data_IF_308595982967
#
_entry.id   IF_308595982967
#
_cell.length_a   1.000
_cell.length_b   1.000
_cell.length_c   1.000
_cell.angle_alpha   90.00
_cell.angle_beta   90.00
_cell.angle_gamma   90.00
#
_symmetry.space_group_name_H-M   'P 1'
#
loop_
_entity.id
_entity.type
_entity.pdbx_description
1 polymer ?
#
# COMPACT_ATOMS: atom_id res chain seq x y z
N UNK A 1 -6.79 12.00 -22.60
CA UNK A 1 -6.13 13.15 -21.89
C UNK A 1 -5.09 14.14 -21.49
N UNK A 2 -4.61 15.13 -21.49
CA UNK A 2 -3.45 16.25 -21.74
C UNK A 2 -2.78 15.74 -20.05
N UNK A 3 -1.49 15.43 -19.80
CA UNK A 3 -1.00 15.28 -18.15
C UNK A 3 -1.12 16.91 -17.30
N UNK A 4 -1.62 17.77 -18.07
CA UNK A 4 -2.27 18.84 -17.63
C UNK A 4 -3.61 19.08 -16.71
N UNK A 5 -4.34 18.43 -17.42
CA UNK A 5 -5.75 18.10 -17.03
C UNK A 5 -5.59 16.99 -15.74
N UNK A 6 -5.28 15.66 -15.64
CA UNK A 6 -4.93 14.92 -14.33
C UNK A 6 -4.42 15.75 -13.57
N UNK A 7 -2.91 16.62 -13.47
CA UNK A 7 -2.58 16.95 -12.69
C UNK A 7 -3.83 17.96 -11.96
N UNK A 8 -4.34 18.76 -12.54
CA UNK A 8 -4.82 19.79 -12.31
C UNK A 8 -6.42 18.77 -11.41
N UNK A 9 -6.92 18.08 -11.84
CA UNK A 9 -7.78 16.84 -11.41
C UNK A 9 -7.28 16.52 -9.51
N UNK A 10 -6.31 15.90 -9.93
CA UNK A 10 -5.48 15.34 -8.70
C UNK A 10 -5.32 16.72 -7.34
N UNK A 11 -5.03 17.19 -8.02
CA UNK A 11 -4.80 19.05 -6.93
C UNK A 11 -6.29 19.59 -6.42
N UNK A 12 -7.31 19.26 -7.26
CA UNK A 12 -8.68 19.95 -6.98
C UNK A 12 -9.04 18.58 -5.81
N UNK A 13 -8.71 17.60 -6.04
CA UNK A 13 -9.34 16.29 -5.27
C UNK A 13 -8.41 16.29 -3.60
N UNK A 14 -7.33 16.77 -3.79
CA UNK A 14 -6.63 16.74 -2.65
C UNK A 14 -6.96 17.92 -1.79
N UNK A 15 -6.97 18.98 -2.36
CA UNK A 15 -7.84 20.07 -1.85
C UNK A 15 -8.78 20.02 -0.91
N UNK A 16 -10.21 19.14 -1.73
CA UNK A 16 -10.93 19.21 -1.00
C UNK A 16 -11.14 18.02 0.45
N UNK A 17 -10.47 17.19 0.04
CA UNK A 17 -9.98 15.93 1.26
C UNK A 17 -9.61 16.82 1.93
N UNK A 18 -7.81 17.81 2.08
CA UNK A 18 -7.77 18.55 3.09
C UNK A 18 -8.64 19.49 3.91
N UNK A 19 -9.34 20.60 3.22
CA UNK A 19 -10.45 21.42 3.86
C UNK A 19 -11.45 20.04 4.85
N UNK A 20 -11.63 18.91 4.27
CA UNK A 20 -13.00 18.21 4.96
C UNK A 20 -12.04 17.60 6.29
N UNK A 21 -11.10 16.91 5.96
CA UNK A 21 -10.04 16.80 7.12
C UNK A 21 -9.66 17.59 8.38
N UNK A 22 -9.24 18.76 7.98
CA UNK A 22 -8.93 20.02 8.68
C UNK A 22 -10.38 20.66 9.51
N UNK A 23 -11.44 20.10 8.89
CA UNK A 23 -12.35 20.71 10.13
C UNK A 23 -12.56 19.97 11.04
N UNK A 24 -12.08 18.25 10.92
CA UNK A 24 -12.82 17.22 11.74
C UNK A 24 -11.92 17.20 12.95
N UNK A 25 -10.77 17.89 13.05
CA UNK A 25 -9.78 17.88 14.20
C UNK A 25 -8.29 19.01 14.10
N UNK A 26 -7.98 19.52 15.32
CA UNK A 26 -6.58 20.28 14.53
C UNK A 26 -5.58 19.74 14.55
N UNK A 27 -5.23 18.76 14.92
CA UNK A 27 -4.33 17.21 14.61
C UNK A 27 -4.19 17.20 12.98
N UNK A 28 -5.19 16.60 12.86
CA UNK A 28 -5.11 16.48 11.63
C UNK A 28 -4.87 18.18 10.54
N UNK A 29 -5.79 19.18 10.94
CA UNK A 29 -5.26 20.36 10.03
C UNK A 29 -3.83 20.75 10.30
N UNK A 30 -2.94 20.84 11.13
CA UNK A 30 -1.58 20.24 11.20
C UNK A 30 -0.83 19.41 10.25
N UNK A 31 -1.07 18.35 10.45
CA UNK A 31 -0.63 17.36 9.53
C UNK A 31 -0.83 17.97 8.52
N UNK A 32 -2.33 17.91 7.80
CA UNK A 32 -2.61 18.38 6.18
C UNK A 32 -1.62 19.44 5.81
N UNK A 33 -1.41 20.20 6.81
CA UNK A 33 -0.56 21.97 6.59
C UNK A 33 0.73 21.80 6.24
N UNK A 34 1.22 20.94 7.29
CA UNK A 34 2.79 20.13 6.98
C UNK A 34 2.95 19.66 5.88
N UNK A 35 2.37 18.68 5.45
CA UNK A 35 2.39 17.55 4.25
C UNK A 35 1.29 18.02 3.08
N UNK A 36 1.12 19.42 2.65
CA UNK A 36 0.12 19.16 1.48
C UNK A 36 0.09 18.53 0.41
N UNK A 37 1.56 18.65 0.09
CA UNK A 37 1.75 17.72 -1.09
C UNK A 37 1.48 16.42 -1.07
N UNK A 38 1.54 15.44 -0.04
CA UNK A 38 0.76 14.12 -0.28
C UNK A 38 0.04 13.34 -1.06
N UNK A 39 0.48 12.69 -2.03
CA UNK A 39 -0.72 11.67 -3.01
C UNK A 39 -0.45 10.62 -2.22
N UNK A 40 -1.83 9.61 -2.49
CA UNK A 40 -1.73 8.21 -2.63
C UNK A 40 -1.72 7.84 -4.10
N UNK A 41 -0.96 7.00 -4.62
CA UNK A 41 -0.23 6.72 -5.61
C UNK A 41 -1.28 5.42 -6.56
N UNK A 42 -2.12 5.36 -7.34
CA UNK A 42 -2.27 4.19 -7.43
C UNK A 42 -1.21 3.19 -8.52
N UNK A 43 -1.01 1.95 -7.44
CA UNK A 43 0.05 0.92 -8.01
C UNK A 43 -0.71 -0.27 -8.59
N UNK A 44 -0.06 -0.42 -9.52
CA UNK A 44 -0.39 -2.38 -9.78
C UNK A 44 -1.16 -2.90 -8.63
N UNK A 45 -1.85 -3.66 -8.73
CA UNK A 45 -2.77 -4.10 -7.76
C UNK A 45 -1.74 -5.78 -7.19
N UNK A 46 -1.68 -6.39 -7.69
CA UNK A 46 -0.15 -7.76 -7.64
C UNK A 46 0.90 -7.25 -7.03
N UNK A 47 2.11 -6.09 -7.16
CA UNK A 47 2.84 -6.01 -7.31
C UNK A 47 2.97 -5.20 -5.84
N UNK A 48 1.40 -3.89 -5.71
CA UNK A 48 1.50 -3.76 -4.35
C UNK A 48 1.19 -4.65 -3.12
N UNK A 49 0.72 -5.77 -3.36
CA UNK A 49 0.15 -6.98 -2.47
C UNK A 49 1.43 -7.30 -2.26
N UNK A 50 1.99 -7.95 -3.11
CA UNK A 50 3.28 -8.56 -2.89
C UNK A 50 4.56 -7.46 -2.17
N UNK A 51 4.74 -6.34 -2.61
CA UNK A 51 5.67 -5.45 -2.07
C UNK A 51 5.43 -4.89 -0.50
N UNK A 52 3.63 -5.22 -0.08
CA UNK A 52 3.82 -5.30 1.61
C UNK A 52 3.62 -6.70 1.91
N UNK A 53 3.74 -7.70 1.45
CA UNK A 53 3.94 -8.93 1.81
C UNK A 53 5.49 -8.92 2.37
N UNK A 54 6.40 -8.44 1.20
CA UNK A 54 7.88 -8.14 1.79
C UNK A 54 8.20 -7.31 2.76
N UNK A 55 7.36 -6.61 2.97
CA UNK A 55 7.43 -5.62 3.75
C UNK A 55 7.38 -5.48 5.66
N UNK A 56 6.95 -6.80 5.53
CA UNK A 56 6.24 -7.25 6.86
C UNK A 56 7.96 -7.37 7.67
N UNK A 57 8.04 -6.86 8.95
CA UNK A 57 8.98 -7.32 9.77
C UNK A 57 10.34 -6.62 9.07
N UNK A 58 10.61 -5.66 8.13
CA UNK A 58 11.45 -5.33 6.93
C UNK A 58 11.85 -4.39 7.69
N UNK A 59 12.73 -3.49 6.46
CA UNK A 59 13.64 -2.46 6.56
C UNK A 59 13.50 -1.89 5.20
N UNK A 60 13.28 -0.72 4.33
CA UNK A 60 13.31 -0.13 3.16
C UNK A 60 14.39 -0.69 2.43
N UNK A 61 15.60 -0.46 2.68
CA UNK A 61 17.19 -1.09 2.52
C UNK A 61 16.24 -2.09 1.68
N UNK A 62 16.05 -3.19 2.37
CA UNK A 62 16.26 -4.32 2.49
C UNK A 62 14.91 -5.25 1.46
N UNK A 63 13.94 -4.45 1.85
CA UNK A 63 12.46 -4.39 0.61
C UNK A 63 13.12 -3.97 -1.09
N UNK A 64 13.32 -3.08 -0.95
CA UNK A 64 13.83 -2.59 -2.17
C UNK A 64 14.83 -3.69 -2.83
N UNK A 65 15.82 -4.03 -2.25
CA UNK A 65 16.56 -5.01 -2.77
C UNK A 65 15.96 -6.42 -3.03
N UNK A 66 15.18 -6.61 -2.00
CA UNK A 66 14.23 -7.88 -2.71
C UNK A 66 13.27 -7.94 -3.56
N UNK A 67 12.72 -6.39 -3.90
CA UNK A 67 11.85 -6.44 -5.13
C UNK A 67 12.62 -6.28 -6.21
N UNK A 68 13.74 -5.62 -6.17
CA UNK A 68 14.59 -5.41 -7.58
C UNK A 68 15.46 -7.11 -7.91
N UNK A 69 15.86 -7.96 -6.86
CA UNK A 69 15.90 -9.26 -6.86
C UNK A 69 15.02 -9.57 -7.66
N UNK A 70 13.39 -9.72 -7.06
CA UNK A 70 12.47 -10.13 -7.43
C UNK A 70 12.37 -10.12 -9.33
N UNK A 71 12.17 -9.06 -9.57
CA UNK A 71 12.05 -8.09 -10.98
C UNK A 71 13.51 -8.97 -11.90
N UNK A 72 14.98 -8.71 -11.20
CA UNK A 72 15.75 -9.30 -12.02
C UNK A 72 15.78 -10.95 -12.69
N UNK A 73 15.32 -11.58 -11.51
CA UNK A 73 14.86 -13.00 -11.60
C UNK A 73 13.98 -13.20 -12.25
N UNK A 74 12.66 -12.61 -12.15
CA UNK A 74 11.45 -13.66 -12.90
C UNK A 74 11.02 -12.43 -13.62
N UNK A 75 10.98 -10.73 -13.58
CA UNK A 75 10.47 -9.92 -14.74
C UNK A 75 10.79 -9.79 -15.87
N UNK A 76 10.14 -9.50 -16.97
CA UNK A 76 10.58 -9.26 -18.38
C UNK A 76 11.14 -8.40 -18.62
N UNK A 77 12.02 -8.31 -19.12
CA UNK A 77 13.17 -6.98 -19.17
C UNK A 77 12.91 -6.07 -20.66
N UNK A 78 12.24 -4.49 -20.46
CA UNK A 78 12.20 -3.76 -21.29
C UNK A 78 13.50 -2.98 -21.44
N UNK A 79 13.53 -2.23 -22.14
CA UNK A 79 14.21 -1.34 -22.31
C UNK A 79 13.61 0.57 -22.02
N UNK A 80 14.58 1.05 -21.26
CA UNK A 80 14.09 2.25 -20.67
C UNK A 80 15.11 3.06 -20.46
N UNK A 81 15.76 4.62 -20.84
CA UNK A 81 16.78 5.30 -21.42
C UNK A 81 17.88 4.61 -21.95
N UNK A 82 17.89 3.45 -22.99
CA UNK A 82 19.07 2.98 -23.45
C UNK A 82 19.68 1.46 -22.35
N UNK A 83 18.92 1.71 -21.01
CA UNK A 83 19.19 0.50 -20.03
C UNK A 83 18.40 -0.48 -20.08
N UNK A 84 18.51 -1.89 -19.64
CA UNK A 84 17.63 -2.97 -19.65
C UNK A 84 17.30 -2.82 -18.05
N UNK A 85 16.13 -3.17 -17.97
CA UNK A 85 15.11 -2.93 -16.35
C UNK A 85 14.60 -4.68 -16.61
N UNK A 86 13.45 -4.34 -15.32
CA UNK A 86 12.86 -5.59 -15.29
C UNK A 86 11.30 -5.05 -15.01
N UNK A 87 10.51 -5.89 -15.88
CA UNK A 87 9.15 -5.47 -14.80
C UNK A 87 8.87 -6.57 -13.58
N UNK A 88 8.16 -5.34 -12.59
CA UNK A 88 7.70 -6.58 -11.62
C UNK A 88 6.93 -8.10 -12.47
N UNK A 89 6.90 -9.26 -11.84
CA UNK A 89 7.02 -10.56 -12.17
C UNK A 89 5.24 -10.62 -12.48
N UNK A 90 4.73 -11.34 -13.19
CA UNK A 90 3.15 -11.70 -13.24
C UNK A 90 2.92 -12.42 -12.50
N UNK A 91 1.92 -12.41 -11.90
CA UNK A 91 1.21 -13.67 -11.10
C UNK A 91 1.64 -15.31 -11.15
N UNK A 92 1.31 -15.75 -13.12
CA UNK A 92 1.71 -16.59 -13.20
C UNK A 92 3.08 -17.28 -13.26
N UNK A 93 4.07 -16.43 -13.25
CA UNK A 93 5.50 -16.58 -13.46
C UNK A 93 5.96 -16.71 -11.76
N UNK A 94 5.25 -16.36 -10.74
CA UNK A 94 5.62 -16.73 -9.43
C UNK A 94 4.88 -18.01 -9.11
N UNK A 95 3.85 -18.51 -9.51
CA UNK A 95 2.65 -19.02 -9.12
C UNK A 95 3.38 -20.59 -9.32
N UNK A 96 4.21 -20.25 -11.00
CA UNK A 96 4.95 -22.06 -10.81
C UNK A 96 6.04 -22.25 -10.08
N UNK A 97 6.52 -21.31 -9.04
CA UNK A 97 8.01 -21.20 -8.57
C UNK A 97 7.63 -21.93 -7.05
N UNK A 98 9.04 -22.57 -6.60
CA UNK A 98 8.89 -23.05 -5.35
C UNK A 98 9.60 -21.77 -4.59
N UNK A 99 9.63 -22.72 -3.15
CA UNK A 99 10.47 -21.47 -2.22
C UNK A 99 11.70 -21.63 -2.64
N UNK A 100 12.72 -22.63 -3.01
CA UNK A 100 14.16 -22.97 -3.52
C UNK A 100 14.32 -22.05 -4.47
N UNK A 101 13.70 -21.76 -5.79
CA UNK A 101 13.53 -21.19 -6.73
C UNK A 101 13.63 -19.05 -6.20
N UNK A 102 12.74 -19.22 -5.19
CA UNK A 102 13.01 -17.99 -4.36
C UNK A 102 13.82 -17.28 -3.40
N UNK A 103 15.11 -18.47 -3.51
CA UNK A 103 15.91 -17.95 -2.20
C UNK A 103 17.19 -17.25 -2.34
N UNK A 104 17.22 -16.48 -4.42
CA UNK A 104 18.18 -15.90 -4.43
C UNK A 104 17.96 -14.24 -3.91
N UNK A 105 16.13 -14.24 -3.84
CA UNK A 105 15.51 -13.44 -3.57
C UNK A 105 16.07 -12.76 -2.01
N UNK A 106 16.16 -13.71 -1.24
CA UNK A 106 16.67 -13.55 0.54
C UNK A 106 15.27 -12.90 1.18
N UNK A 107 14.48 -13.36 0.57
CA UNK A 107 12.95 -13.16 1.04
C UNK A 107 12.42 -13.49 2.40
N UNK A 108 13.41 -14.76 2.73
CA UNK A 108 12.90 -15.40 3.44
C UNK A 108 11.42 -16.06 4.10
N UNK A 109 11.30 -16.20 5.25
CA UNK A 109 9.44 -16.76 5.41
C UNK A 109 8.70 -16.36 4.06
N UNK A 110 8.91 -15.35 3.85
CA UNK A 110 7.74 -14.19 2.79
C UNK A 110 8.16 -15.23 1.23
N UNK A 111 8.86 -15.90 0.95
CA UNK A 111 8.99 -16.61 -0.43
C UNK A 111 7.85 -17.51 -0.47
N UNK A 112 7.24 -18.09 0.65
CA UNK A 112 6.40 -18.45 0.82
C UNK A 112 4.86 -18.13 0.45
N UNK A 113 4.65 -16.70 1.33
CA UNK A 113 3.79 -16.05 0.80
C UNK A 113 3.18 -15.14 -0.26
N UNK A 114 4.56 -14.95 -0.63
CA UNK A 114 4.88 -14.03 -2.22
C UNK A 114 3.92 -15.45 -3.10
N UNK A 115 4.59 -16.92 -3.16
CA UNK A 115 3.72 -17.96 -3.91
C UNK A 115 2.24 -18.34 -3.69
N UNK A 116 1.99 -18.03 -2.66
CA UNK A 116 0.44 -18.16 -2.16
C UNK A 116 -0.24 -17.25 -2.79
N UNK A 117 0.07 -15.96 -2.74
CA UNK A 117 -0.38 -15.21 -3.31
C UNK A 117 -0.59 -15.14 -4.65
N UNK A 118 0.88 -15.58 -5.49
CA UNK A 118 1.00 -15.53 -6.65
C UNK A 118 -0.37 -16.83 -7.36
N UNK A 119 -0.01 -17.92 -6.69
CA UNK A 119 -0.82 -19.09 -7.07
C UNK A 119 -2.98 -18.92 -6.95
N UNK A 120 -3.29 -18.07 -5.95
CA UNK A 120 -4.64 -17.74 -5.55
C UNK A 120 -4.89 -16.83 -6.78
N UNK A 121 -4.06 -15.67 -6.80
CA UNK A 121 -4.44 -14.77 -7.95
C UNK A 121 -4.12 -15.21 -9.48
N UNK A 122 -2.91 -16.26 -9.95
CA UNK A 122 -3.57 -16.85 -10.82
C UNK A 122 -4.22 -18.05 -11.52
N UNK A 123 -4.69 -18.42 -10.37
CA UNK A 123 -5.89 -19.57 -10.98
C UNK A 123 -7.32 -18.70 -10.77
N UNK A 124 -7.66 -17.62 -10.73
CA UNK A 124 -8.76 -16.67 -10.89
C UNK A 124 -9.54 -17.06 -9.21
N UNK A 125 -8.51 -17.53 -7.82
CA UNK A 125 -9.55 -17.67 -7.00
C UNK A 125 -9.46 -16.39 -5.83
N UNK A 126 -8.72 -15.67 -6.30
CA UNK A 126 -8.59 -13.93 -5.94
C UNK A 126 -8.78 -13.53 -7.23
N UNK A 127 -9.79 -12.43 -7.40
CA UNK A 127 -9.56 -11.85 -8.42
C UNK A 127 -9.72 -10.19 -7.96
N UNK A 128 -8.68 -9.74 -8.33
CA UNK A 128 -8.24 -8.24 -7.66
C UNK A 128 -9.13 -7.15 -8.09
N UNK A 129 -10.12 -7.76 -9.64
CA UNK A 129 -10.57 -6.44 -9.85
C UNK A 129 -12.07 -6.81 -9.24
N UNK A 130 -12.71 -7.62 -8.91
CA UNK A 130 -13.39 -8.25 -8.29
C UNK A 130 -13.52 -7.67 -6.24
N UNK A 131 -12.27 -7.83 -5.84
CA UNK A 131 -12.42 -7.61 -4.89
C UNK A 131 -12.09 -6.06 -4.80
N UNK A 132 -11.77 -5.56 -5.68
CA UNK A 132 -11.61 -3.89 -5.88
C UNK A 132 -13.20 -3.36 -5.33
N UNK A 133 -14.22 -4.44 -5.76
CA UNK A 133 -15.85 -3.98 -5.95
C UNK A 133 -16.55 -4.29 -5.05
N UNK A 134 -16.05 -5.24 -3.73
CA UNK A 134 -16.83 -5.72 -3.08
C UNK A 134 -16.81 -4.83 -1.66
N UNK A 135 -17.77 -4.78 -0.54
CA UNK A 135 -18.20 -4.06 0.69
C UNK A 135 -16.65 -4.39 1.69
N UNK A 136 -16.22 -3.42 1.71
CA UNK A 136 -15.07 -3.21 2.69
C UNK A 136 -14.07 -3.97 4.13
N UNK A 137 -15.55 -4.64 4.39
CA UNK A 137 -14.94 -6.22 5.31
C UNK A 137 -14.37 -6.99 4.72
N UNK A 138 -15.53 -7.24 3.24
CA UNK A 138 -15.55 -8.72 2.57
C UNK A 138 -14.09 -8.79 1.60
N UNK A 139 -13.77 -7.52 1.33
CA UNK A 139 -12.35 -6.93 0.79
C UNK A 139 -11.21 -7.62 1.28
N UNK A 140 -11.58 -6.94 2.75
CA UNK A 140 -10.07 -7.03 3.74
C UNK A 140 -10.46 -9.18 3.84
N UNK A 141 -11.42 -9.27 4.23
CA UNK A 141 -11.69 -10.81 4.86
C UNK A 141 -11.03 -11.89 3.22
N UNK A 142 -11.06 -11.32 2.14
CA UNK A 142 -10.99 -11.91 0.98
C UNK A 142 -9.51 -12.05 0.63
N UNK A 143 -8.35 -10.81 1.03
CA UNK A 143 -7.45 -10.43 0.78
C UNK A 143 -6.64 -11.45 2.55
N UNK A 144 -7.26 -11.51 3.12
CA UNK A 144 -6.79 -11.98 4.51
C UNK A 144 -6.97 -13.25 4.44
N UNK A 145 -7.43 -13.94 3.72
CA UNK A 145 -7.56 -15.81 2.97
C UNK A 145 -5.94 -15.86 2.38
N UNK A 146 -4.89 -14.95 2.26
CA UNK A 146 -3.48 -15.43 1.61
C UNK A 146 -2.78 -15.15 2.70
N UNK A 147 -1.91 -16.39 2.69
CA UNK A 147 -1.04 -17.21 3.68
C UNK A 147 0.09 -15.80 3.67
N UNK A 148 -0.27 -15.33 4.99
CA UNK A 148 1.01 -13.99 5.54
C UNK A 148 0.13 -12.57 4.87
N UNK A 149 -0.80 -12.91 4.57
CA UNK A 149 -1.89 -11.46 4.43
C UNK A 149 -2.43 -11.31 6.10
N UNK A 150 -2.14 -10.58 6.69
CA UNK A 150 -2.84 -9.86 8.15
C UNK A 150 -3.96 -8.43 8.00
N UNK A 151 -4.46 -7.82 8.79
CA UNK A 151 -5.13 -7.07 8.65
C UNK A 151 -4.49 -5.68 8.14
N UNK A 152 -3.09 -5.55 8.49
CA UNK A 152 -2.21 -4.12 7.86
C UNK A 152 -1.88 -4.16 6.55
N UNK A 153 -1.67 -5.68 6.36
CA UNK A 153 -1.47 -5.85 4.74
C UNK A 153 -2.47 -5.87 3.89
N UNK A 154 -3.37 -6.47 4.18
CA UNK A 154 -4.96 -6.07 3.52
C UNK A 154 -5.25 -4.45 3.15
N UNK A 155 -5.06 -4.16 4.24
CA UNK A 155 -5.44 -2.13 4.54
C UNK A 155 -4.50 -2.03 3.69
N UNK A 156 -3.36 -1.89 3.11
CA UNK A 156 -2.22 -1.32 2.35
C UNK A 156 -2.32 -1.89 0.82
N UNK A 157 -2.28 -3.16 0.81
CA UNK A 157 -3.13 -3.31 -0.13
C UNK A 157 -3.99 -2.82 -1.47
N UNK A 158 -5.13 -3.16 -0.24
CA UNK A 158 -6.60 -2.11 -1.10
C UNK A 158 -6.52 -0.76 -0.96
N UNK A 159 -5.79 -0.15 0.14
CA UNK A 159 -5.33 1.22 -0.13
C UNK A 159 -4.21 1.92 -1.70
N UNK A 160 -3.21 1.26 -1.49
CA UNK A 160 -1.95 1.43 -2.67
C UNK A 160 -2.23 0.62 -4.16
N UNK A 161 -3.05 -0.56 -3.79
CA UNK A 161 -3.26 -1.30 -5.02
C UNK A 161 -4.50 -1.15 -6.15
N UNK A 162 -5.52 -1.02 -4.38
CA UNK A 162 -6.89 -1.40 -5.28
C UNK A 162 -7.65 0.19 -4.94
N UNK A 163 -6.69 0.98 -4.49
CA UNK A 163 -6.80 2.70 -4.49
C UNK A 163 -8.33 2.58 -3.60
N UNK A 164 -8.53 1.98 -2.66
CA UNK A 164 -9.59 1.78 -1.76
C UNK A 164 -9.64 2.77 -0.64
N UNK A 165 -9.79 3.69 -0.94
CA UNK A 165 -9.05 5.47 0.09
C UNK A 165 -9.64 5.00 1.35
N UNK A 166 -10.92 4.68 1.65
CA UNK A 166 -11.20 4.28 3.18
C UNK A 166 -10.42 3.42 3.91
N UNK A 167 -9.54 2.80 3.46
CA UNK A 167 -9.01 2.03 4.22
C UNK A 167 -7.82 2.93 5.21
N UNK A 168 -7.51 2.76 6.42
CA UNK A 168 -6.49 2.92 7.31
C UNK A 168 -5.39 1.98 7.87
N UNK A 169 -4.65 1.83 6.99
CA UNK A 169 -3.24 0.93 7.75
C UNK A 169 -3.39 1.30 8.75
N UNK A 170 -3.31 0.08 9.83
CA UNK A 170 -3.00 0.62 11.43
C UNK A 170 -1.27 -0.30 12.12
N UNK A 171 -0.40 0.71 11.49
CA UNK A 171 1.12 0.27 12.27
C UNK A 171 1.14 0.99 13.82
N UNK A 172 2.22 0.77 13.83
CA UNK A 172 2.74 1.05 15.12
C UNK A 172 2.66 2.51 15.70
N UNK A 173 3.46 3.04 14.11
CA UNK A 173 3.29 4.80 14.08
C UNK A 173 1.96 5.39 14.24
N UNK A 174 0.84 4.54 13.77
CA UNK A 174 -0.53 4.97 13.14
C UNK A 174 -1.07 4.87 15.00
N UNK A 175 -0.87 3.45 15.35
CA UNK A 175 -1.00 3.57 17.01
C UNK A 175 -1.42 4.30 17.92
N UNK A 176 0.28 5.20 17.75
CA UNK A 176 0.35 6.09 18.31
C UNK A 176 -0.12 7.28 18.20
N UNK A 177 -0.50 8.09 16.40
CA UNK A 177 -0.80 8.77 16.13
C UNK A 177 -2.63 9.01 16.04
N UNK A 178 -3.08 7.95 16.39
CA UNK A 178 -4.62 8.08 17.08
C UNK A 178 -5.06 8.55 18.62
N UNK A 179 -4.00 8.76 19.06
CA UNK A 179 -4.09 8.95 20.09
C UNK A 179 -4.22 10.34 20.26
N UNK A 180 -3.61 11.51 19.43
CA UNK A 180 -3.44 13.05 19.20
C UNK A 180 -5.32 12.90 18.68
N UNK A 181 -5.69 12.35 18.14
CA UNK A 181 -7.41 12.02 18.18
C UNK A 181 -8.04 11.50 19.02
N UNK A 182 -8.33 12.43 19.75
CA UNK A 182 -9.67 11.79 21.50
C UNK A 182 -11.12 11.92 20.77
N UNK A 183 -11.77 10.77 20.69
CA UNK A 183 -13.16 10.79 20.46
C UNK A 183 -13.21 10.99 18.38
N UNK A 184 -12.54 10.50 17.75
CA UNK A 184 -12.43 10.46 16.14
C UNK A 184 -11.61 8.76 16.03
N UNK A 185 -12.03 8.32 15.18
CA UNK A 185 -12.13 6.67 14.85
C UNK A 185 -12.10 6.85 13.46
N UNK A 186 -11.08 6.19 12.62
CA UNK A 186 -10.61 5.96 11.11
C UNK A 186 -12.31 5.77 10.21
N UNK A 187 -13.35 5.52 11.19
CA UNK A 187 -14.70 5.64 10.18
C UNK A 187 -15.27 7.08 10.12
N UNK A 188 -14.53 8.01 11.05
CA UNK A 188 -15.17 9.11 10.81
C UNK A 188 -14.42 10.07 9.76
N UNK A 189 -13.26 9.67 8.85
CA UNK A 189 -12.58 10.13 7.85
C UNK A 189 -13.58 9.63 6.83
N UNK A 190 -14.29 8.50 6.75
CA UNK A 190 -14.78 8.12 5.19
C UNK A 190 -14.13 7.60 4.08
N UNK A 191 -14.27 8.20 2.79
CA UNK A 191 -13.39 8.23 2.01
C UNK A 191 -12.21 8.83 2.20
N UNK A 192 -12.07 9.56 3.03
CA UNK A 192 -10.45 10.68 3.06
C UNK A 192 -9.52 10.03 3.91
N UNK A 193 -10.24 8.52 4.47
CA UNK A 193 -9.54 8.23 5.73
C UNK A 193 -8.11 7.68 5.22
N UNK A 194 -7.43 6.95 4.23
CA UNK A 194 -6.28 6.76 4.04
C UNK A 194 -5.15 8.10 3.80
N UNK A 195 -6.11 8.99 2.63
CA UNK A 195 -5.16 10.29 3.18
C UNK A 195 -4.71 11.23 4.44
N UNK A 196 -5.63 10.75 5.24
CA UNK A 196 -5.94 11.15 6.39
C UNK A 196 -4.81 10.55 7.28
N UNK A 197 -4.59 9.06 6.84
CA UNK A 197 -3.60 8.34 7.37
C UNK A 197 -2.28 8.99 7.11
N UNK A 198 -1.97 9.13 5.74
CA UNK A 198 -0.79 9.86 5.24
C UNK A 198 -0.38 10.82 5.85
N UNK A 199 -1.06 11.80 5.91
CA UNK A 199 -0.91 13.20 6.83
C UNK A 199 -0.31 12.66 8.12
N UNK A 200 -0.88 11.96 8.85
CA UNK A 200 -1.10 11.14 10.55
C UNK A 200 0.46 10.91 10.52
N UNK A 201 0.62 9.98 9.52
CA UNK A 201 1.87 8.84 9.31
C UNK A 201 3.31 9.79 9.14
N UNK A 202 2.97 10.97 8.45
CA UNK A 202 4.16 11.12 7.88
C UNK A 202 4.45 12.60 8.76
N UNK A 203 3.35 13.45 9.93
CA UNK A 203 3.48 14.18 10.60
C UNK A 203 4.15 13.70 11.91
N UNK A 204 3.43 12.51 11.99
CA UNK A 204 4.15 12.01 13.62
C UNK A 204 5.61 11.16 13.57
N UNK A 205 6.04 10.51 12.20
CA UNK A 205 7.16 10.46 12.23
C UNK A 205 8.31 11.58 12.06
N UNK A 206 7.77 12.66 11.53
CA UNK A 206 8.99 14.39 11.66
C UNK A 206 8.90 14.72 12.99
N UNK A 207 7.88 14.67 13.92
CA UNK A 207 7.80 15.19 15.42
C UNK A 207 7.17 14.08 16.24
N UNK A 208 8.57 13.57 16.75
CA UNK A 208 8.64 12.17 17.42
C UNK A 208 8.92 12.91 18.74
N UNK A 209 9.46 14.22 18.90
CA UNK A 209 8.29 14.66 20.55
C UNK A 209 7.29 14.67 21.24
N UNK A 210 6.33 14.22 20.08
CA UNK A 210 5.11 14.43 20.11
C UNK A 210 4.29 13.08 21.11
N UNK A 211 5.64 12.30 21.27
CA UNK A 211 5.10 11.14 22.08
C UNK A 211 6.55 11.07 23.46
N UNK A 212 6.76 11.91 24.03
CA UNK A 212 7.95 11.83 24.63
C UNK A 212 7.29 12.22 26.07
#
# INVERSE_FOLDING_TARGET
MTFGLIISILTQITKKSREVLSALHPALKEAAEFAGGIRILKQEPFEALCSFIISQNNNIPRIKGIIERLCLHFGEPFLYHNETRYAFPAPKKLASCTPEDLAPLRAGFRAKYLIDAAKRIASGEIDLEAVRKMPLPDAKAKLQTISGVGPKVADCALLYGLHRTECFPMDVWMKRAVLLLPRLSPADFGENAGIAQQYLFHYVRMHPELFK
#
